data_IF_699581200704
#
_entry.id   IF_699581200704
#
_cell.length_a   1.000
_cell.length_b   1.000
_cell.length_c   1.000
_cell.angle_alpha   90.00
_cell.angle_beta   90.00
_cell.angle_gamma   90.00
#
_symmetry.space_group_name_H-M   'P 1'
#
loop_
_entity.id
_entity.type
_entity.pdbx_description
1 polymer ?
#
# COMPACT_ATOMS: atom_id res chain seq x y z
N UNK A 1 0.99 -6.83 -9.32
CA UNK A 1 -0.07 -7.78 -9.97
C UNK A 1 -1.75 -6.99 -9.15
N UNK A 2 -1.62 -7.09 -8.41
CA UNK A 2 -3.35 -6.34 -7.87
C UNK A 2 -3.46 -4.97 -7.78
N UNK A 3 -2.30 -3.92 -7.94
CA UNK A 3 -2.39 -2.57 -7.78
C UNK A 3 -2.67 -2.04 -9.32
N UNK A 4 -1.58 -2.94 -10.32
CA UNK A 4 -2.08 -2.71 -11.87
C UNK A 4 -3.52 -3.21 -12.00
N UNK A 5 -3.81 -3.78 -11.44
CA UNK A 5 -5.42 -4.19 -11.77
C UNK A 5 -6.04 -3.16 -11.05
N UNK A 6 -6.01 -2.76 -10.27
CA UNK A 6 -6.85 -1.69 -9.60
C UNK A 6 -6.73 -0.29 -10.70
N UNK A 7 -5.59 0.03 -10.39
CA UNK A 7 -5.49 1.03 -11.16
C UNK A 7 -5.87 0.75 -12.93
N UNK A 8 -5.67 0.21 -13.63
CA UNK A 8 -6.90 -0.25 -14.48
C UNK A 8 -8.37 -0.02 -14.72
N UNK A 9 -9.33 -0.35 -13.65
CA UNK A 9 -10.31 -0.21 -13.57
C UNK A 9 -10.35 1.08 -12.72
N UNK A 10 -9.83 1.53 -12.12
CA UNK A 10 -9.51 3.52 -11.76
C UNK A 10 -10.33 3.89 -13.05
N UNK A 11 -8.74 4.13 -13.57
CA UNK A 11 -8.37 4.60 -15.34
C UNK A 11 -9.93 4.39 -15.93
N UNK A 12 -10.20 3.02 -16.21
CA UNK A 12 -11.39 3.06 -16.97
C UNK A 12 -13.02 3.68 -16.63
N UNK A 13 -13.19 3.82 -15.23
CA UNK A 13 -13.71 4.38 -14.49
C UNK A 13 -14.14 5.87 -14.40
N UNK A 14 -13.13 6.27 -15.44
CA UNK A 14 -12.85 7.84 -14.56
C UNK A 14 -13.34 8.76 -16.01
N UNK A 15 -13.95 9.77 -15.40
CA UNK A 15 -15.15 10.75 -16.31
C UNK A 15 -13.61 11.64 -16.86
N UNK A 16 -13.64 11.46 -17.91
CA UNK A 16 -12.74 11.85 -19.13
C UNK A 16 -12.77 13.75 -19.51
N UNK A 17 -13.98 13.86 -19.14
CA UNK A 17 -14.50 15.24 -19.15
C UNK A 17 -14.37 15.63 -18.04
N UNK A 18 -14.05 15.81 -17.03
CA UNK A 18 -13.71 15.93 -15.95
C UNK A 18 -11.98 16.11 -15.44
N UNK A 19 -11.63 14.98 -15.61
CA UNK A 19 -10.08 14.26 -15.38
C UNK A 19 -9.52 14.10 -16.31
N UNK A 20 -8.40 14.41 -16.16
CA UNK A 20 -7.30 14.21 -17.20
C UNK A 20 -6.50 13.35 -16.37
N UNK A 21 -5.91 12.38 -16.40
CA UNK A 21 -5.01 11.24 -15.78
C UNK A 21 -3.83 11.16 -16.29
N UNK A 22 -2.78 11.22 -16.03
CA UNK A 22 -1.25 11.35 -15.57
C UNK A 22 -1.12 9.66 -15.09
N UNK A 23 -0.59 8.89 -15.97
CA UNK A 23 -0.10 7.54 -15.10
C UNK A 23 1.40 7.60 -14.75
N UNK A 24 1.79 7.32 -13.69
CA UNK A 24 2.70 6.93 -12.60
C UNK A 24 2.72 5.95 -12.36
N UNK A 25 4.07 5.16 -12.68
CA UNK A 25 3.70 3.20 -12.69
C UNK A 25 5.36 3.20 -11.52
N UNK A 26 4.98 2.97 -10.31
CA UNK A 26 6.27 2.46 -9.33
C UNK A 26 6.42 0.90 -10.02
N UNK A 27 8.19 0.80 -9.86
CA UNK A 27 8.69 -0.58 -10.34
C UNK A 27 9.31 -0.91 -8.54
N UNK A 28 9.70 -2.68 -9.28
CA UNK A 28 9.63 -3.28 -7.54
C UNK A 28 11.39 -2.59 -7.05
N UNK A 29 12.00 -1.83 -8.14
CA UNK A 29 13.11 -1.55 -7.44
C UNK A 29 12.97 0.06 -7.17
N UNK A 30 11.57 0.84 -6.72
CA UNK A 30 11.15 1.97 -6.50
C UNK A 30 11.26 3.22 -7.27
N UNK A 31 11.70 2.80 -8.76
CA UNK A 31 11.83 3.90 -9.81
C UNK A 31 10.00 4.20 -10.01
N UNK A 32 10.13 5.75 -10.36
CA UNK A 32 9.08 5.87 -11.04
C UNK A 32 8.91 6.37 -12.35
N UNK A 33 7.91 6.03 -13.55
CA UNK A 33 8.04 5.56 -14.66
C UNK A 33 6.95 6.23 -14.82
N UNK A 34 6.77 7.51 -15.71
CA UNK A 34 5.91 8.20 -16.60
C UNK A 34 5.28 7.36 -17.33
N UNK A 35 4.31 7.00 -17.84
CA UNK A 35 3.46 6.49 -18.79
C UNK A 35 1.97 6.94 -19.82
N UNK A 36 1.76 6.48 -20.88
CA UNK A 36 0.45 6.61 -21.47
C UNK A 36 -0.24 5.93 -20.85
N UNK A 37 -1.63 6.38 -21.28
CA UNK A 37 -2.40 5.89 -20.28
C UNK A 37 -2.72 4.42 -21.75
N UNK A 38 -2.41 4.88 -22.81
CA UNK A 38 -2.96 3.34 -23.73
C UNK A 38 -1.24 2.30 -23.91
N UNK A 39 -1.09 2.20 -23.00
CA UNK A 39 0.35 1.16 -22.69
C UNK A 39 1.57 1.51 -21.67
N UNK A 40 0.27 2.11 -20.53
CA UNK A 40 1.01 1.51 -19.12
C UNK A 40 1.02 0.11 -18.57
N UNK A 41 0.80 -0.86 -19.44
CA UNK A 41 0.40 -2.63 -18.75
C UNK A 41 0.56 -3.49 -20.33
N UNK A 42 1.63 -4.46 -19.74
CA UNK A 42 1.78 -5.42 -20.50
C UNK A 42 0.57 -6.40 -20.35
N UNK A 43 0.29 -7.52 -20.91
CA UNK A 43 -0.25 -8.78 -20.24
C UNK A 43 -1.38 -8.42 -20.40
N UNK A 44 -2.20 -7.52 -20.35
CA UNK A 44 -3.96 -6.80 -19.92
C UNK A 44 -4.91 -7.34 -19.80
N UNK A 45 -5.01 -8.47 -20.63
CA UNK A 45 -5.85 -9.89 -20.72
C UNK A 45 -5.60 -11.09 -19.96
N UNK A 46 -4.45 -10.87 -19.04
CA UNK A 46 -4.09 -12.07 -18.01
C UNK A 46 -3.82 -11.25 -16.82
N UNK A 47 -4.32 -11.55 -16.02
CA UNK A 47 -3.82 -10.96 -15.02
C UNK A 47 -2.81 -11.61 -14.19
N UNK A 48 -2.54 -13.15 -14.08
CA UNK A 48 -1.54 -13.38 -13.30
C UNK A 48 0.03 -12.76 -14.12
N UNK A 49 0.03 -12.45 -15.58
CA UNK A 49 1.24 -11.74 -16.41
C UNK A 49 1.08 -10.65 -16.24
N UNK A 50 -0.35 -9.70 -16.05
CA UNK A 50 -0.09 -8.47 -16.14
C UNK A 50 1.49 -8.02 -15.42
N UNK A 51 2.06 -6.50 -16.03
CA UNK A 51 3.02 -6.34 -15.59
C UNK A 51 3.45 -4.70 -15.36
N UNK A 52 3.77 -3.78 -15.45
CA UNK A 52 4.11 -2.48 -15.43
C UNK A 52 4.93 -2.09 -16.67
N UNK A 53 4.39 -1.58 -18.15
CA UNK A 53 5.35 -1.19 -19.03
C UNK A 53 6.51 -0.22 -18.96
N UNK A 54 7.36 -0.49 -18.07
CA UNK A 54 8.92 0.54 -17.70
C UNK A 54 9.35 1.26 -19.01
N UNK A 55 8.36 2.75 -18.87
CA UNK A 55 8.78 3.82 -20.01
C UNK A 55 9.72 4.35 -19.57
N UNK A 56 11.18 4.88 -20.71
CA UNK A 56 12.28 5.52 -20.48
C UNK A 56 12.35 6.83 -19.96
N UNK A 57 10.88 7.03 -19.55
CA UNK A 57 10.53 8.17 -18.89
C UNK A 57 10.67 8.14 -16.86
N UNK A 58 11.95 8.57 -16.49
CA UNK A 58 11.65 8.26 -15.13
C UNK A 58 11.82 9.83 -14.49
N UNK A 59 10.77 9.47 -13.48
CA UNK A 59 10.25 10.85 -12.66
C UNK A 59 11.14 10.64 -11.35
N UNK A 60 11.31 11.78 -10.96
CA UNK A 60 11.74 12.14 -9.42
C UNK A 60 10.56 12.80 -8.71
N UNK A 61 10.78 12.62 -7.23
CA UNK A 61 9.57 13.97 -6.43
C UNK A 61 10.66 14.32 -5.59
N UNK A 62 10.36 15.95 -6.29
CA UNK A 62 11.31 17.02 -5.58
C UNK A 62 10.62 17.84 -4.60
N UNK A 63 10.86 17.55 -3.25
CA UNK A 63 10.46 18.05 -2.12
C UNK A 63 10.89 19.88 -1.92
N UNK A 64 9.63 20.58 -1.80
CA UNK A 64 9.97 21.92 -1.09
C UNK A 64 9.73 23.18 -2.15
N UNK A 65 9.34 22.43 -3.82
CA UNK A 65 9.17 23.21 -4.97
C UNK A 65 7.22 23.75 -4.59
N UNK A 66 7.36 25.27 -4.64
CA UNK A 66 5.25 25.61 -5.16
C UNK A 66 5.17 24.66 -6.15
N UNK A 67 5.74 24.18 -7.19
CA UNK A 67 5.20 23.38 -8.48
C UNK A 67 5.80 22.95 -9.43
N UNK A 68 5.84 22.14 -9.79
CA UNK A 68 6.71 21.18 -10.16
C UNK A 68 7.50 19.89 -9.07
N UNK A 69 7.02 19.68 -8.64
CA UNK A 69 7.55 18.46 -7.81
C UNK A 69 8.02 17.45 -8.04
N UNK A 70 7.04 17.09 -9.55
CA UNK A 70 7.53 15.69 -10.38
C UNK A 70 8.09 16.19 -11.75
N UNK A 71 9.77 16.24 -11.22
CA UNK A 71 10.17 16.07 -12.91
C UNK A 71 11.21 14.60 -13.31
N UNK A 72 11.22 14.90 -14.77
CA UNK A 72 11.64 13.86 -15.41
C UNK A 72 13.67 14.45 -14.89
N UNK A 73 14.11 12.45 -14.92
CA UNK A 73 15.01 12.40 -14.35
C UNK A 73 16.40 12.75 -15.65
N UNK A 74 15.13 12.41 -16.80
CA UNK A 74 16.15 13.26 -18.16
C UNK A 74 16.56 14.68 -18.19
N UNK A 75 15.77 15.23 -17.49
CA UNK A 75 15.87 16.72 -17.53
C UNK A 75 15.57 17.66 -18.75
N UNK A 76 14.47 16.48 -19.69
CA UNK A 76 14.01 17.04 -21.07
C UNK A 76 12.63 17.57 -20.97
N UNK A 77 11.92 17.31 -19.72
CA UNK A 77 10.81 17.71 -19.59
C UNK A 77 10.14 17.94 -18.04
N UNK A 78 9.71 18.93 -18.30
CA UNK A 78 8.96 19.16 -16.61
C UNK A 78 7.81 18.26 -17.00
N UNK A 79 7.42 17.58 -16.12
CA UNK A 79 5.90 17.16 -15.85
C UNK A 79 4.79 18.27 -15.96
N UNK A 80 4.38 18.78 -16.39
CA UNK A 80 2.57 19.46 -16.09
C UNK A 80 2.31 19.60 -14.66
N UNK A 81 1.51 20.54 -14.33
CA UNK A 81 0.79 20.81 -12.82
C UNK A 81 0.52 19.63 -12.74
N UNK A 82 0.28 19.01 -11.13
CA UNK A 82 -0.64 17.61 -10.88
C UNK A 82 -1.51 18.34 -9.77
N UNK A 83 -2.90 17.92 -9.82
CA UNK A 83 -3.55 18.84 -9.05
C UNK A 83 -3.99 17.99 -7.76
N UNK A 84 -3.43 16.24 -8.05
CA UNK A 84 -4.19 15.76 -7.17
C UNK A 84 -3.30 14.43 -7.46
N UNK A 85 -2.78 13.33 -6.54
CA UNK A 85 -2.59 11.91 -6.28
C UNK A 85 -3.66 11.01 -6.32
N UNK A 86 -3.56 9.91 -7.13
CA UNK A 86 -4.20 8.97 -6.56
C UNK A 86 -3.63 7.77 -6.68
N UNK A 87 -3.07 7.28 -5.17
CA UNK A 87 -2.30 6.27 -5.01
C UNK A 87 -3.10 4.91 -5.02
N UNK A 88 -2.55 4.18 -6.14
CA UNK A 88 -3.11 2.92 -6.05
C UNK A 88 -2.02 1.75 -5.75
N UNK A 89 -1.41 1.97 -4.59
CA UNK A 89 0.16 0.95 -4.14
C UNK A 89 -0.51 0.54 -3.30
N UNK A 90 -0.65 -1.34 -3.32
CA UNK A 90 -1.16 -1.74 -2.10
C UNK A 90 0.00 -2.91 -1.70
N UNK A 91 -0.71 -2.89 -0.47
CA UNK A 91 0.57 -3.59 0.94
C UNK A 91 1.75 -2.69 1.29
N UNK A 92 2.75 -2.74 1.58
CA UNK A 92 3.60 -1.98 2.26
C UNK A 92 4.18 -1.48 1.19
N UNK A 93 4.50 0.02 2.27
CA UNK A 93 5.16 1.36 1.20
C UNK A 93 3.79 2.05 0.79
N UNK A 94 2.86 1.05 0.27
CA UNK A 94 1.31 1.95 -0.77
C UNK A 94 0.67 2.37 0.62
N UNK A 95 0.48 1.23 1.34
CA UNK A 95 -0.84 1.87 2.50
C UNK A 95 -0.07 1.62 4.17
N UNK A 96 0.69 2.14 4.43
CA UNK A 96 1.47 2.34 5.23
C UNK A 96 1.72 3.36 6.04
N UNK A 97 1.67 4.91 5.24
CA UNK A 97 1.51 5.96 5.38
C UNK A 97 3.09 6.47 4.86
N UNK A 98 4.10 5.04 4.30
CA UNK A 98 4.85 5.84 3.64
C UNK A 98 5.02 6.56 2.30
N UNK A 99 4.11 6.20 1.48
CA UNK A 99 3.47 6.71 0.33
C UNK A 99 3.29 8.25 0.77
N UNK A 100 2.07 8.29 1.50
CA UNK A 100 1.66 9.02 1.82
C UNK A 100 2.09 10.78 2.57
N UNK A 101 3.44 9.58 3.34
CA UNK A 101 4.60 10.88 4.09
C UNK A 101 5.23 11.13 3.05
N UNK A 102 5.99 10.83 2.00
CA UNK A 102 6.60 11.40 0.72
C UNK A 102 5.32 12.27 0.09
N UNK A 103 4.50 12.19 -0.16
CA UNK A 103 3.99 13.36 -0.72
C UNK A 103 2.94 14.33 -0.28
N UNK A 104 2.88 14.26 1.31
CA UNK A 104 2.93 15.33 1.92
C UNK A 104 4.09 16.02 2.07
N UNK A 105 5.68 15.65 1.67
CA UNK A 105 6.84 16.21 2.24
C UNK A 105 6.84 17.32 1.06
N UNK A 106 6.28 16.30 -0.20
CA UNK A 106 6.56 17.25 -1.91
C UNK A 106 5.02 18.10 -2.09
N UNK A 107 4.47 18.02 -0.99
CA UNK A 107 3.13 19.23 -1.00
C UNK A 107 2.77 18.65 -2.36
N UNK A 108 2.41 17.86 -2.28
CA UNK A 108 1.45 16.65 -3.30
C UNK A 108 0.02 16.69 -2.73
N UNK A 109 -1.18 16.91 -2.66
CA UNK A 109 -2.65 16.30 -2.67
C UNK A 109 -2.53 15.10 -2.84
N UNK A 110 -3.07 14.24 -1.88
CA UNK A 110 -3.60 12.92 -2.28
C UNK A 110 -5.37 12.16 -2.07
N UNK A 111 -5.32 11.62 -2.47
CA UNK A 111 -6.79 11.12 -2.36
C UNK A 111 -6.32 9.67 -1.46
N UNK A 112 -7.11 9.58 0.04
CA UNK A 112 -7.05 8.56 1.02
C UNK A 112 -6.58 8.54 2.06
N UNK A 113 -6.46 8.14 2.99
CA UNK A 113 -6.03 8.32 4.53
C UNK A 113 -4.76 8.93 4.43
N UNK A 114 -4.78 9.93 5.59
CA UNK A 114 -2.95 10.82 5.76
C UNK A 114 -2.32 9.66 6.75
N UNK A 115 -1.14 9.82 6.62
CA UNK A 115 -0.13 9.34 7.08
C UNK A 115 -0.03 8.61 8.46
N UNK A 116 -0.65 8.82 9.62
CA UNK A 116 -1.01 8.18 10.66
C UNK A 116 -1.92 7.14 10.81
N UNK A 117 -3.25 7.91 9.79
CA UNK A 117 -4.22 6.90 9.65
C UNK A 117 -4.42 5.56 9.11
N UNK A 118 -2.85 5.54 7.35
CA UNK A 118 -2.77 4.73 6.96
C UNK A 118 -1.73 3.67 7.75
N UNK A 119 -0.88 4.28 8.08
CA UNK A 119 0.25 3.38 9.55
C UNK A 119 -0.36 2.84 10.57
N UNK A 120 -1.68 3.34 10.96
CA UNK A 120 -2.22 2.60 12.25
C UNK A 120 -2.97 1.28 11.57
N UNK A 121 -3.78 1.81 10.52
CA UNK A 121 -4.72 1.11 9.64
C UNK A 121 -3.86 -0.77 9.36
N UNK A 122 -2.53 -0.20 9.15
CA UNK A 122 -2.01 -1.42 8.37
C UNK A 122 -1.28 -2.05 9.57
N UNK A 123 -0.93 -1.62 10.93
CA UNK A 123 -0.60 -2.43 11.94
C UNK A 123 -1.87 -3.13 12.67
N UNK A 124 -2.05 -4.37 13.17
CA UNK A 124 -2.92 -4.73 13.35
C UNK A 124 -3.17 -4.89 14.86
N UNK A 125 -1.97 -5.08 15.28
CA UNK A 125 -1.97 -4.91 16.88
C UNK A 125 -2.30 -3.73 17.47
N UNK A 126 -1.28 -2.48 16.90
CA UNK A 126 -1.84 -1.18 17.20
C UNK A 126 -3.59 -0.55 17.05
N UNK A 127 -3.78 -0.95 15.71
CA UNK A 127 -5.38 -0.52 15.21
C UNK A 127 -6.30 -1.17 16.31
N UNK A 128 -5.99 -2.57 16.61
CA UNK A 128 -6.97 -3.60 17.94
C UNK A 128 -6.65 -2.80 19.22
N UNK A 129 -6.05 -1.97 19.52
CA UNK A 129 -5.79 -1.52 20.83
C UNK A 129 -6.80 -0.51 20.79
N UNK A 130 -6.58 0.21 19.35
CA UNK A 130 -7.16 1.42 19.47
C UNK A 130 -8.37 1.20 19.78
N UNK A 131 -9.03 0.18 18.60
CA UNK A 131 -10.26 0.35 18.62
C UNK A 131 -11.31 -0.16 19.98
N UNK A 132 -10.01 -1.39 20.46
CA UNK A 132 -10.68 -1.50 21.85
C UNK A 132 -10.53 -0.93 22.67
N UNK A 133 -9.56 0.61 22.90
CA UNK A 133 -9.57 1.53 23.91
C UNK A 133 -10.98 2.40 23.24
N UNK A 134 -11.12 2.40 22.43
CA UNK A 134 -12.46 3.21 21.83
C UNK A 134 -13.56 2.38 22.27
N UNK A 135 -13.96 1.08 22.56
CA UNK A 135 -15.26 0.44 23.16
C UNK A 135 -15.68 -0.24 22.21
N UNK A 136 -15.00 0.11 20.85
CA UNK A 136 -14.99 -0.95 19.72
C UNK A 136 -14.91 -2.53 20.02
N UNK A 137 -15.79 -3.23 19.60
CA UNK A 137 -15.45 -5.02 19.76
C UNK A 137 -14.41 -5.42 19.06
N UNK A 138 -13.16 -6.24 19.15
CA UNK A 138 -12.43 -6.72 18.42
C UNK A 138 -12.41 -8.15 19.12
N UNK A 139 -11.72 -9.24 17.89
CA UNK A 139 -11.48 -10.30 18.52
C UNK A 139 -10.66 -10.36 19.39
N UNK A 140 -10.30 -11.44 20.26
CA UNK A 140 -9.26 -11.49 21.15
C UNK A 140 -7.64 -12.03 20.46
N UNK A 141 -6.82 -11.59 20.79
CA UNK A 141 -5.43 -11.27 20.18
C UNK A 141 -4.16 -11.56 21.03
N UNK A 142 -3.58 -12.03 20.87
CA UNK A 142 -2.03 -12.06 21.44
C UNK A 142 -0.95 -11.30 20.73
N UNK A 143 -0.12 -10.35 20.83
CA UNK A 143 0.91 -9.90 20.25
C UNK A 143 2.18 -10.49 20.69
N UNK A 144 2.96 -11.32 19.92
CA UNK A 144 3.91 -11.57 19.62
C UNK A 144 4.81 -10.88 19.26
N UNK A 145 6.14 -10.83 19.67
CA UNK A 145 7.46 -10.21 19.32
C UNK A 145 8.78 -11.01 19.87
N UNK A 146 9.91 -10.45 19.60
CA UNK A 146 11.06 -10.93 19.80
C UNK A 146 11.05 -11.06 21.21
N UNK A 147 10.98 -10.03 21.94
CA UNK A 147 10.35 -10.22 23.84
C UNK A 147 9.88 -11.60 24.53
N UNK A 148 8.76 -11.49 23.49
CA UNK A 148 7.62 -12.90 24.57
C UNK A 148 7.61 -13.45 23.73
N UNK A 149 7.99 -13.93 22.26
CA UNK A 149 7.38 -14.87 21.36
C UNK A 149 8.30 -16.85 22.30
N UNK A 150 9.45 -16.28 22.43
CA UNK A 150 9.89 -17.96 23.44
C UNK A 150 8.98 -18.19 24.66
N UNK A 151 8.16 -17.18 25.12
CA UNK A 151 7.76 -17.40 26.42
C UNK A 151 6.20 -17.53 26.18
N UNK A 152 5.69 -17.65 25.50
CA UNK A 152 4.21 -18.04 24.63
C UNK A 152 4.08 -19.14 24.44
N UNK A 153 3.27 -20.40 25.13
CA UNK A 153 2.93 -21.51 24.91
C UNK A 153 1.93 -21.77 23.62
N UNK A 154 1.77 -22.67 23.09
CA UNK A 154 0.50 -23.24 22.60
C UNK A 154 -0.44 -23.29 23.40
N UNK A 155 -0.17 -23.79 24.52
CA UNK A 155 -1.49 -24.13 25.22
C UNK A 155 -1.51 -22.78 25.98
N UNK A 156 -0.88 -21.96 26.32
CA UNK A 156 -1.57 -20.60 26.46
C UNK A 156 -2.35 -19.78 25.57
N UNK A 157 -2.02 -19.76 24.51
CA UNK A 157 -2.59 -19.16 23.32
C UNK A 157 -3.79 -19.56 23.06
N UNK A 158 -4.13 -21.27 23.07
CA UNK A 158 -4.81 -22.08 23.19
C UNK A 158 -6.52 -21.73 24.15
N UNK A 159 -5.39 -22.00 25.54
CA UNK A 159 -6.31 -21.32 26.63
C UNK A 159 -6.95 -20.06 26.29
N UNK A 160 -6.43 -18.79 25.67
CA UNK A 160 -6.90 -17.82 26.14
C UNK A 160 -7.42 -17.54 24.48
N UNK A 161 -7.49 -17.87 22.88
CA UNK A 161 -8.35 -17.67 22.23
C UNK A 161 -9.23 -18.68 21.94
N UNK A 162 -8.88 -19.85 22.15
CA UNK A 162 -9.60 -21.21 21.77
C UNK A 162 -9.00 -21.61 19.92
N UNK A 163 -9.27 -22.83 20.05
CA UNK A 163 -9.17 -23.58 18.03
C UNK A 163 -10.43 -22.97 17.05
N UNK A 164 -9.42 -22.89 15.98
CA UNK A 164 -8.82 -23.07 15.55
C UNK A 164 -7.97 -21.20 15.75
N UNK A 165 -6.84 -21.23 15.51
CA UNK A 165 -6.05 -19.95 15.52
C UNK A 165 -5.36 -19.39 14.67
N UNK A 166 -5.44 -18.38 14.25
CA UNK A 166 -4.43 -17.63 12.86
C UNK A 166 -3.69 -17.38 13.02
N UNK A 167 -1.85 -17.24 13.21
CA UNK A 167 -1.13 -16.66 13.00
C UNK A 167 -1.37 -15.49 11.89
N UNK A 168 -0.56 -14.01 12.15
CA UNK A 168 -0.64 -13.70 11.14
C UNK A 168 0.62 -11.77 11.04
N UNK A 169 0.95 -11.94 10.69
CA UNK A 169 1.85 -10.67 10.56
C UNK A 169 1.39 -9.59 10.76
N UNK A 170 1.64 -8.65 11.80
CA UNK A 170 0.94 -7.80 12.18
C UNK A 170 0.72 -6.75 11.01
N UNK A 171 2.03 -6.19 10.29
CA UNK A 171 2.07 -4.98 9.10
C UNK A 171 2.36 -5.61 8.03
N UNK A 172 0.81 -6.66 7.53
CA UNK A 172 0.95 -7.50 6.23
C UNK A 172 -0.59 -7.57 5.75
N UNK A 173 -0.53 -7.47 4.44
CA UNK A 173 -2.24 -7.05 4.10
C UNK A 173 -2.68 -8.43 3.29
N UNK A 174 -3.53 -8.50 2.88
CA UNK A 174 -4.09 -9.32 1.65
C UNK A 174 -3.84 -11.06 2.17
N UNK A 175 -3.70 -11.19 3.02
CA UNK A 175 -3.29 -12.75 3.79
C UNK A 175 -2.22 -13.46 3.53
N UNK A 176 -1.04 -12.39 3.07
CA UNK A 176 0.28 -12.93 3.40
C UNK A 176 0.70 -13.29 4.57
N UNK A 177 1.07 -14.68 4.68
CA UNK A 177 2.25 -14.54 5.77
C UNK A 177 0.87 -15.25 6.75
N UNK A 178 -0.30 -15.46 6.65
CA UNK A 178 -1.07 -15.72 7.19
C UNK A 178 -1.43 -17.34 7.43
N UNK A 179 -0.98 -17.86 8.92
CA UNK A 179 -1.44 -19.57 8.85
C UNK A 179 -2.58 -19.81 9.57
N UNK A 180 -3.10 -20.71 9.63
CA UNK A 180 -4.31 -21.36 10.42
C UNK A 180 -3.40 -22.33 11.26
N UNK A 181 -3.94 -22.63 12.39
CA UNK A 181 -3.31 -23.77 13.14
C UNK A 181 -4.33 -24.04 14.29
N UNK A 182 -4.68 -25.99 13.68
CA UNK A 182 -5.62 -26.16 14.54
C UNK A 182 -5.10 -27.18 15.62
N UNK A 183 -4.09 -27.31 15.76
CA UNK A 183 -3.17 -28.08 16.83
C UNK A 183 -1.52 -27.82 17.18
N UNK A 184 -1.05 -28.11 18.22
CA UNK A 184 0.25 -28.25 18.44
C UNK A 184 1.47 -28.53 17.56
N UNK A 185 0.77 -29.39 16.37
CA UNK A 185 1.60 -29.91 15.39
C UNK A 185 2.02 -28.82 13.96
N UNK A 186 0.84 -28.42 14.02
CA UNK A 186 1.20 -27.14 12.89
C UNK A 186 1.37 -25.64 13.45
#
# INVERSE_FOLDING_TARGET
EVSLQSARNIVDALDRTRFEPVLIGIDKAGHWHLNDTSNFLLNQENPALIALNQSNRELAVVPGKASQQLVETSGQSLLEHVDVIFPIVHGTLGEDGCLQGLLRMADLPFVGSDVLGSAVCMDKDISKRLLRDAGIAVAPFITLNRGNAARTTFDQARQKLGLPLFVKPANQGSSVGVSKVADETE
#
